data_IF_398611355372
#
_entry.id   IF_398611355372
#
_cell.length_a   1.000
_cell.length_b   1.000
_cell.length_c   1.000
_cell.angle_alpha   90.00
_cell.angle_beta   90.00
_cell.angle_gamma   90.00
#
_symmetry.space_group_name_H-M   'P 1'
#
loop_
_entity.id
_entity.type
_entity.pdbx_description
1 polymer ?
#
# COMPACT_ATOMS: atom_id res chain seq x y z
N UNK A 1 -0.82 -21.88 -6.33
CA UNK A 1 -1.68 -21.39 -6.56
C UNK A 1 -3.35 -20.83 -6.92
N UNK A 2 -3.77 -20.01 -5.91
CA UNK A 2 -4.92 -19.60 -4.90
C UNK A 2 -5.83 -19.11 -6.17
N UNK A 3 -7.08 -20.11 -6.82
CA UNK A 3 -8.21 -19.81 -7.72
C UNK A 3 -8.92 -19.34 -6.76
N UNK A 4 -9.08 -18.18 -7.15
CA UNK A 4 -10.42 -17.40 -6.58
C UNK A 4 -11.55 -17.33 -7.67
N UNK A 5 -12.42 -18.12 -7.43
CA UNK A 5 -13.50 -18.22 -7.75
C UNK A 5 -14.45 -16.80 -8.44
N UNK A 6 -14.57 -17.10 -9.51
CA UNK A 6 -15.35 -15.85 -10.00
C UNK A 6 -14.34 -14.53 -11.28
N UNK A 7 -14.80 -14.21 -12.27
CA UNK A 7 -14.76 -13.47 -12.94
C UNK A 7 -14.14 -11.92 -12.39
N UNK A 8 -12.51 -11.72 -12.50
CA UNK A 8 -12.06 -10.53 -12.13
C UNK A 8 -11.43 -9.77 -13.08
N UNK A 9 -11.88 -8.61 -12.51
CA UNK A 9 -11.27 -7.20 -13.17
C UNK A 9 -10.30 -7.34 -13.61
N UNK A 10 -9.33 -6.66 -14.32
CA UNK A 10 -7.87 -7.25 -14.73
C UNK A 10 -7.24 -6.38 -13.69
N UNK A 11 -6.39 -6.60 -12.72
CA UNK A 11 -5.85 -5.94 -11.51
C UNK A 11 -5.44 -6.64 -10.42
N UNK A 12 -4.91 -6.19 -9.61
CA UNK A 12 -4.62 -7.11 -8.30
C UNK A 12 -5.57 -6.53 -7.37
N UNK A 13 -5.87 -7.76 -6.42
CA UNK A 13 -6.92 -7.30 -5.21
C UNK A 13 -6.78 -7.69 -3.65
N UNK A 14 -7.24 -7.51 -2.51
CA UNK A 14 -7.11 -7.73 -1.52
C UNK A 14 -9.04 -8.35 -0.98
N UNK A 15 -8.47 -10.01 -0.82
CA UNK A 15 -9.23 -10.80 -0.68
C UNK A 15 -9.43 -11.01 0.99
N UNK A 16 -10.65 -11.46 1.79
CA UNK A 16 -10.45 -11.81 3.18
C UNK A 16 -10.42 -13.67 3.17
N UNK A 17 -9.90 -14.29 3.36
CA UNK A 17 -9.67 -15.78 3.45
C UNK A 17 -9.91 -16.61 4.94
N UNK A 18 -10.89 -17.55 4.93
CA UNK A 18 -11.35 -18.28 6.05
C UNK A 18 -9.86 -19.16 5.96
N UNK A 19 -9.18 -19.43 7.12
CA UNK A 19 -8.22 -20.28 7.56
C UNK A 19 -8.99 -22.03 7.95
N UNK A 20 -10.23 -21.61 8.67
CA UNK A 20 -10.44 -22.72 9.10
C UNK A 20 -11.25 -23.69 7.71
N UNK A 21 -12.01 -23.03 7.19
CA UNK A 21 -12.46 -23.51 5.70
C UNK A 21 -11.45 -23.29 4.38
N UNK A 22 -10.25 -23.34 4.89
CA UNK A 22 -9.64 -23.09 3.76
C UNK A 22 -9.86 -22.36 2.47
N UNK A 23 -11.52 -21.34 2.06
CA UNK A 23 -11.59 -20.50 1.14
C UNK A 23 -11.34 -18.74 0.94
N UNK A 24 -11.67 -18.38 0.52
CA UNK A 24 -12.20 -17.08 -0.17
C UNK A 24 -13.10 -16.87 0.76
N UNK A 25 -13.77 -15.92 1.49
CA UNK A 25 -14.91 -15.77 2.47
C UNK A 25 -15.75 -14.66 1.22
N UNK A 26 -15.03 -13.17 1.11
CA UNK A 26 -14.90 -11.79 0.38
C UNK A 26 -13.89 -11.53 -0.25
N UNK A 27 -14.53 -10.73 -1.37
CA UNK A 27 -13.19 -9.68 -2.21
C UNK A 27 -13.49 -8.36 -1.88
N UNK A 28 -12.78 -8.06 -0.67
CA UNK A 28 -12.80 -6.36 -0.70
C UNK A 28 -12.85 -5.55 -1.48
N UNK A 29 -11.48 -5.51 -2.49
CA UNK A 29 -11.11 -4.93 -3.41
C UNK A 29 -10.71 -5.45 -4.22
N UNK A 30 -10.88 -5.42 -5.16
CA UNK A 30 -10.47 -5.54 -6.81
C UNK A 30 -10.17 -4.48 -7.70
N UNK A 31 -9.51 -4.37 -8.72
CA UNK A 31 -9.05 -3.40 -10.30
C UNK A 31 -8.14 -2.51 -9.36
N UNK A 32 -7.28 -2.75 -8.07
CA UNK A 32 -6.55 -2.04 -7.56
C UNK A 32 -5.21 -2.51 -8.17
N UNK A 33 -4.05 -1.11 -8.46
CA UNK A 33 -2.83 -1.50 -9.32
C UNK A 33 -1.65 -1.75 -8.04
N UNK A 34 -1.20 -3.18 -8.02
CA UNK A 34 -0.01 -3.78 -7.12
C UNK A 34 -0.36 -3.48 -5.77
N UNK A 35 -1.50 -3.69 -5.51
CA UNK A 35 -2.06 -3.57 -3.51
C UNK A 35 -0.61 -4.42 -2.89
N UNK A 36 -0.31 -4.03 -2.10
CA UNK A 36 0.89 -4.10 -1.26
C UNK A 36 0.90 -3.84 0.59
N UNK A 37 1.05 -4.46 1.01
CA UNK A 37 1.30 -4.13 2.61
C UNK A 37 -0.25 -3.68 3.50
N UNK A 38 -1.01 -5.06 3.17
CA UNK A 38 -2.53 -4.72 3.30
C UNK A 38 -2.53 -5.26 4.90
N UNK A 39 -3.42 -4.49 5.84
CA UNK A 39 -3.06 -4.34 7.40
C UNK A 39 -4.27 -4.08 7.88
N UNK A 40 -4.75 -4.73 8.83
CA UNK A 40 -6.15 -4.19 9.76
C UNK A 40 -5.82 -3.63 10.96
N UNK A 41 -6.11 -2.37 11.16
CA UNK A 41 -6.21 -1.81 12.38
C UNK A 41 -7.61 -1.17 13.11
N UNK A 42 -7.96 -1.11 14.34
CA UNK A 42 -8.92 -1.03 14.55
C UNK A 42 -10.15 -1.11 13.64
N UNK A 43 -10.66 -2.05 12.95
CA UNK A 43 -11.24 -2.64 12.18
C UNK A 43 -11.31 -1.61 10.97
N UNK A 44 -10.54 -0.79 10.87
CA UNK A 44 -10.24 0.40 9.48
C UNK A 44 -9.26 -0.82 8.36
N UNK A 45 -9.28 -1.10 7.15
CA UNK A 45 -8.55 -1.54 6.52
C UNK A 45 -7.27 -0.49 5.54
N UNK A 46 -6.61 -0.93 5.90
CA UNK A 46 -4.97 -0.28 5.51
C UNK A 46 -4.63 -0.78 4.02
N UNK A 47 -3.84 -0.23 2.95
CA UNK A 47 -2.79 -1.05 2.09
C UNK A 47 -2.56 0.36 1.30
N UNK A 48 -1.30 -0.28 0.92
CA UNK A 48 -0.45 0.59 0.07
C UNK A 48 -0.66 0.47 -1.39
N UNK A 49 -1.65 1.03 -2.49
CA UNK A 49 -1.69 1.43 -3.67
C UNK A 49 -0.46 1.78 -4.69
N UNK A 50 0.57 0.52 -4.97
CA UNK A 50 1.87 0.91 -4.91
C UNK A 50 1.80 1.23 -6.42
N UNK A 51 1.45 1.37 -7.62
CA UNK A 51 1.91 1.83 -9.03
C UNK A 51 0.87 3.65 -8.89
N UNK A 52 0.27 3.91 -8.07
CA UNK A 52 -0.84 4.84 -7.89
C UNK A 52 -0.05 5.79 -6.71
N UNK A 53 0.86 5.37 -6.49
CA UNK A 53 1.60 6.46 -5.50
C UNK A 53 0.96 6.13 -3.88
N UNK A 54 0.24 5.61 -3.52
CA UNK A 54 -0.97 6.42 -2.61
C UNK A 54 -1.24 5.39 -1.57
N UNK A 55 -1.78 5.59 -0.71
CA UNK A 55 -1.98 4.88 0.63
C UNK A 55 -3.47 4.74 0.90
N UNK A 56 -4.75 3.88 1.33
CA UNK A 56 -5.43 3.85 1.20
C UNK A 56 -6.07 3.90 2.99
N UNK A 57 -7.02 4.38 3.39
CA UNK A 57 -7.81 3.64 3.99
C UNK A 57 -9.26 3.19 3.44
N UNK A 58 -9.58 2.39 4.06
CA UNK A 58 -10.87 2.02 3.26
C UNK A 58 -10.85 2.18 1.57
N UNK A 59 -12.21 2.69 1.27
CA UNK A 59 -12.17 3.48 -0.03
C UNK A 59 -11.98 4.78 -0.45
N UNK A 60 -11.43 5.40 0.90
CA UNK A 60 -10.74 6.48 0.59
C UNK A 60 -9.10 6.85 0.10
N UNK A 61 -8.54 7.57 -0.08
CA UNK A 61 -6.72 7.43 -0.23
C UNK A 61 -6.52 8.46 1.02
N UNK A 62 -5.58 8.14 1.98
CA UNK A 62 -5.17 8.77 3.13
C UNK A 62 -4.12 9.35 2.93
N UNK A 63 -2.97 9.10 1.76
CA UNK A 63 -2.13 9.21 1.54
C UNK A 63 -1.48 9.26 0.07
N UNK A 64 -0.99 10.16 -0.70
CA UNK A 64 -0.12 10.26 -1.78
C UNK A 64 0.95 10.93 -1.90
N UNK A 65 2.27 10.25 -2.51
CA UNK A 65 3.52 10.78 -2.65
C UNK A 65 3.87 10.78 -4.36
N UNK A 66 5.13 10.07 -4.38
CA UNK A 66 5.60 10.24 -5.82
C UNK A 66 6.38 9.11 -6.29
N UNK A 67 6.72 8.40 -5.26
CA UNK A 67 7.50 7.39 -4.87
C UNK A 67 6.14 5.89 -4.38
N UNK A 68 6.93 5.07 -4.60
CA UNK A 68 6.49 3.28 -4.65
C UNK A 68 6.38 2.81 -3.70
N UNK A 69 5.13 3.30 -2.95
CA UNK A 69 4.53 3.07 -1.77
C UNK A 69 4.74 1.53 -1.15
N UNK A 70 5.23 0.81 -0.57
CA UNK A 70 5.27 -0.52 0.42
C UNK A 70 5.99 -0.24 2.05
N UNK A 71 5.40 -1.60 2.36
CA UNK A 71 5.31 -1.24 4.00
C UNK A 71 4.41 -0.09 4.70
N UNK A 72 3.88 -0.56 5.56
CA UNK A 72 2.74 0.28 5.87
C UNK A 72 2.84 -0.12 7.36
N UNK A 73 2.87 1.21 8.28
CA UNK A 73 2.49 0.27 10.09
C UNK A 73 1.23 1.76 10.39
N UNK A 74 0.46 1.39 10.89
CA UNK A 74 -0.60 2.53 11.65
C UNK A 74 -0.66 2.29 13.43
N UNK A 75 -0.50 3.35 14.02
CA UNK A 75 -0.64 3.28 15.43
C UNK A 75 -1.56 5.14 16.17
N UNK A 76 -2.46 4.49 16.28
CA UNK A 76 -3.06 6.12 17.11
C UNK A 76 -3.55 6.57 15.42
N UNK A 77 -3.05 8.43 15.81
CA UNK A 77 -3.02 8.91 14.61
C UNK A 77 -1.27 9.17 13.57
N UNK A 78 -0.41 8.25 14.04
CA UNK A 78 0.84 8.19 13.06
C UNK A 78 0.70 6.46 11.81
N UNK A 79 0.58 7.27 11.01
CA UNK A 79 1.27 6.04 9.62
C UNK A 79 2.73 5.92 9.57
N UNK A 80 3.34 4.96 9.38
CA UNK A 80 4.15 4.88 8.43
C UNK A 80 4.20 4.47 7.10
N UNK A 81 4.92 5.22 6.23
CA UNK A 81 4.38 4.20 4.89
C UNK A 81 6.12 4.34 4.33
N UNK A 82 6.11 2.98 4.06
CA UNK A 82 7.70 3.03 3.37
C UNK A 82 7.63 3.50 1.88
N UNK A 83 8.25 4.02 0.87
CA UNK A 83 8.98 4.22 -0.40
C UNK A 83 9.91 3.20 -0.54
N UNK A 84 9.77 2.87 -1.81
CA UNK A 84 11.13 1.64 -2.08
C UNK A 84 11.21 2.16 -3.71
N UNK A 85 12.32 2.23 -3.88
CA UNK A 85 12.90 2.04 -5.26
C UNK A 85 12.11 1.45 -6.54
N UNK A 86 11.67 1.97 -7.41
CA UNK A 86 10.59 1.11 -8.33
C UNK A 86 11.99 0.73 -9.45
N UNK A 87 11.57 -0.57 -9.92
CA UNK A 87 12.15 -1.13 -11.10
C UNK A 87 11.33 -0.70 -12.45
N UNK A 88 10.31 -0.50 -12.48
CA UNK A 88 9.72 -0.30 -13.45
C UNK A 88 9.35 1.36 -13.89
N UNK A 89 10.83 1.87 -14.03
CA UNK A 89 10.50 3.58 -13.89
C UNK A 89 9.89 3.86 -15.33
N UNK A 90 10.35 3.49 -16.49
CA UNK A 90 9.54 3.59 -17.57
C UNK A 90 8.05 3.29 -17.89
N UNK A 91 7.55 2.33 -17.61
CA UNK A 91 5.56 2.12 -17.33
C UNK A 91 5.25 3.16 -16.25
N UNK A 92 6.04 3.70 -15.46
CA UNK A 92 5.62 4.16 -14.39
C UNK A 92 5.16 6.22 -15.00
N UNK A 93 6.52 6.65 -15.69
CA UNK A 93 6.81 7.49 -16.03
C UNK A 93 5.61 7.67 -17.61
N UNK A 94 5.12 6.57 -17.85
CA UNK A 94 3.91 6.72 -18.84
C UNK A 94 2.74 6.80 -18.12
N UNK A 95 2.52 6.68 -16.68
CA UNK A 95 1.12 7.10 -15.89
C UNK A 95 1.36 8.64 -15.54
N UNK A 96 2.85 8.69 -14.55
CA UNK A 96 2.60 10.11 -13.97
C UNK A 96 3.60 11.14 -14.10
N UNK A 97 3.44 12.20 -14.23
CA UNK A 97 4.54 13.24 -14.81
C UNK A 97 5.70 13.33 -14.34
N UNK A 98 5.80 12.65 -13.04
CA UNK A 98 7.06 12.62 -12.55
C UNK A 98 6.87 11.78 -10.97
N UNK A 99 8.39 10.93 -10.99
CA UNK A 99 8.48 9.98 -9.94
C UNK A 99 9.40 10.19 -9.40
N UNK A 100 9.49 9.80 -7.95
CA UNK A 100 10.80 10.22 -7.05
C UNK A 100 11.21 8.84 -6.88
N UNK A 101 12.80 8.43 -6.64
CA UNK A 101 13.55 7.36 -6.58
C UNK A 101 14.13 7.36 -5.51
N UNK A 102 13.45 7.84 -4.63
CA UNK A 102 13.92 7.78 -3.00
C UNK A 102 13.48 6.79 -2.66
N UNK A 103 14.42 6.42 -1.49
CA UNK A 103 14.05 5.16 -0.32
C UNK A 103 13.89 5.64 0.78
N UNK A 104 12.89 5.44 1.76
CA UNK A 104 12.38 6.23 2.80
C UNK A 104 11.54 5.69 3.65
N UNK A 105 10.90 5.89 4.74
CA UNK A 105 9.93 6.12 5.68
C UNK A 105 9.31 7.85 5.38
N UNK A 106 7.64 7.43 4.92
CA UNK A 106 7.10 8.90 5.53
C UNK A 106 6.41 8.62 7.18
N UNK A 107 6.32 9.91 7.74
CA UNK A 107 5.97 9.60 9.10
C UNK A 107 4.71 10.77 9.19
N UNK A 108 3.64 10.09 8.74
CA UNK A 108 2.00 10.75 8.75
C UNK A 108 1.47 11.19 10.06
N UNK A 109 0.98 11.80 10.20
CA UNK A 109 0.23 12.44 11.31
C UNK A 109 -1.19 13.04 10.81
N UNK A 110 -2.10 11.90 10.95
CA UNK A 110 -3.41 11.79 10.59
C UNK A 110 -4.62 13.21 10.50
N UNK A 111 -4.16 13.37 12.34
CA UNK A 111 -4.71 14.71 12.35
C UNK A 111 -4.62 15.84 11.47
N UNK A 112 -3.52 16.31 11.20
CA UNK A 112 -3.04 17.14 10.92
C UNK A 112 -2.42 17.35 9.08
N UNK A 113 -2.55 15.93 8.71
CA UNK A 113 -2.05 15.66 7.81
C UNK A 113 -0.70 16.03 7.37
N UNK A 114 0.02 16.47 7.86
CA UNK A 114 1.62 16.56 7.59
C UNK A 114 2.18 15.39 7.82
N UNK A 115 3.22 15.53 7.23
CA UNK A 115 4.04 14.17 6.53
C UNK A 115 5.64 15.04 6.89
N UNK A 116 6.33 13.93 7.07
CA UNK A 116 7.55 14.16 6.77
C UNK A 116 8.46 12.79 6.28
N UNK A 117 9.23 13.09 5.59
CA UNK A 117 10.17 11.77 4.99
C UNK A 117 11.62 11.53 5.54
N UNK A 118 11.90 10.54 6.23
CA UNK A 118 13.34 9.96 6.53
C UNK A 118 14.12 8.96 5.66
N UNK A 119 14.81 9.65 5.00
CA UNK A 119 15.66 8.37 4.08
C UNK A 119 16.33 7.23 4.51
N UNK A 120 15.85 6.42 4.00
CA UNK A 120 16.61 5.29 4.42
C UNK A 120 17.76 4.46 3.56
N UNK A 121 19.10 4.00 4.03
CA UNK A 121 19.89 3.53 2.87
C UNK A 121 20.10 2.24 2.62
N UNK A 122 18.82 1.86 2.08
CA UNK A 122 18.23 1.26 1.53
C UNK A 122 17.47 1.09 -0.40
N UNK A 123 17.22 0.22 -0.75
CA UNK A 123 16.62 0.27 -2.14
C UNK A 123 15.35 -0.42 -1.86
N UNK A 124 14.59 -1.26 -0.54
CA UNK A 124 13.47 -1.23 -0.59
C UNK A 124 13.22 -1.25 0.85
N UNK A 125 11.98 -1.40 1.32
CA UNK A 125 11.06 -1.58 2.33
C UNK A 125 9.80 -2.54 2.05
N UNK A 126 10.03 -2.88 2.91
CA UNK A 126 9.25 -4.77 2.79
C UNK A 126 7.89 -4.54 3.59
N UNK A 127 8.39 -4.01 4.92
CA UNK A 127 7.42 -3.93 6.35
C UNK A 127 7.87 -2.87 7.67
N UNK A 128 6.93 -2.74 7.77
CA UNK A 128 7.08 -1.92 9.32
C UNK A 128 6.22 -2.08 10.03
N UNK A 129 6.98 -2.57 11.38
CA UNK A 129 6.26 -2.77 12.67
C UNK A 129 6.74 -1.88 13.58
N UNK A 130 5.71 -1.62 14.69
CA UNK A 130 5.82 -0.79 15.69
C UNK A 130 5.66 -2.06 16.94
N UNK A 131 7.02 -1.59 17.39
CA UNK A 131 7.62 -2.72 18.59
C UNK A 131 6.99 -2.40 20.44
#
# INVERSE_FOLDING_TARGET
MFHLPGQFNIGGGVVEYSLKKKKVKNVLYEGISQPHSVMLYKNDLYFCNSEEFSVRKENNILFKCLGYTRGLAVQNETVLIGQSITRHINKLLEKHPNISSDCGVYLLNMNNKLSTFVPIPSLEIYGIIFI
#
